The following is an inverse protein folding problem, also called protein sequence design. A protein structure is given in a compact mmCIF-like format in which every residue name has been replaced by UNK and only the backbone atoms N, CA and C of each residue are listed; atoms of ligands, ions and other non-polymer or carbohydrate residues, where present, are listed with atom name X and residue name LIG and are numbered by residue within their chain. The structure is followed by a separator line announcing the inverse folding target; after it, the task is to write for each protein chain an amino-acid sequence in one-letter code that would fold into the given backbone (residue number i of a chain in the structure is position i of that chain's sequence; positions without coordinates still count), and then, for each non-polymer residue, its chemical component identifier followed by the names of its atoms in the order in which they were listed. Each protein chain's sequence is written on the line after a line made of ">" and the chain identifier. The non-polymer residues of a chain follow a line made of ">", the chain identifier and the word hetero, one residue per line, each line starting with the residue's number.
data_IF_740799065158
#
_entry.id   IF_740799065158
#
_cell.length_a   1.000
_cell.length_b   1.000
_cell.length_c   1.000
_cell.angle_alpha   90.00
_cell.angle_beta   90.00
_cell.angle_gamma   90.00
#
_symmetry.space_group_name_H-M   'P 1'
#
loop_
_entity.id
_entity.type
_entity.pdbx_description
1 polymer ?
#
# COMPACT_ATOMS: atom_id res chain seq x y z
N UNK A 1 20.57 -5.22 -3.27
CA UNK A 1 19.85 -5.89 -1.94
C UNK A 1 18.32 -6.47 -1.98
N UNK A 2 18.12 -7.41 -1.89
CA UNK A 2 16.65 -7.68 -2.33
C UNK A 2 16.07 -7.37 -1.55
N UNK A 3 14.97 -6.67 -2.73
CA UNK A 3 13.36 -6.43 -1.35
C UNK A 3 13.27 -6.97 -0.56
N UNK A 4 11.90 -6.82 0.46
CA UNK A 4 11.73 -7.16 1.60
C UNK A 4 10.94 -8.42 0.97
N UNK A 5 10.50 -9.20 1.82
CA UNK A 5 10.64 -10.69 1.22
C UNK A 5 8.82 -11.07 1.47
N UNK A 6 7.94 -9.56 0.57
CA UNK A 6 6.69 -9.48 0.23
C UNK A 6 6.63 -9.01 -1.30
N UNK A 7 5.24 -9.02 -2.08
CA UNK A 7 4.67 -8.46 -3.19
C UNK A 7 3.86 -7.53 -2.58
N UNK A 8 3.82 -6.08 -3.18
CA UNK A 8 2.64 -5.07 -2.51
C UNK A 8 1.53 -5.57 -3.57
N UNK A 9 2.05 -5.99 -4.84
CA UNK A 9 0.54 -6.75 -5.65
C UNK A 9 1.07 -7.85 -5.71
N UNK A 10 0.19 -8.35 -6.51
CA UNK A 10 0.08 -9.90 -6.64
C UNK A 10 -1.11 -9.94 -7.95
N UNK A 11 -0.98 -10.71 -9.46
CA UNK A 11 -2.16 -10.71 -9.98
C UNK A 11 -2.03 -12.13 -10.59
N UNK A 12 -3.25 -12.70 -9.67
CA UNK A 12 -3.05 -14.27 -10.07
C UNK A 12 -4.37 -14.56 -11.01
N UNK A 13 -4.44 -14.91 -11.91
CA UNK A 13 -5.33 -14.79 -13.01
C UNK A 13 -5.74 -13.55 -13.20
N UNK A 14 -7.48 -13.50 -12.76
CA UNK A 14 -8.06 -12.02 -12.81
C UNK A 14 -8.70 -11.56 -11.12
N UNK A 15 -7.85 -12.10 -10.57
CA UNK A 15 -7.42 -12.01 -9.17
C UNK A 15 -6.79 -10.98 -9.18
N UNK A 16 -6.43 -10.14 -7.93
CA UNK A 16 -5.59 -9.33 -7.72
C UNK A 16 -5.23 -9.23 -6.09
N UNK A 17 -4.26 -9.60 -5.60
CA UNK A 17 -3.78 -9.96 -3.93
C UNK A 17 -3.14 -8.91 -3.44
N UNK A 18 -3.57 -7.89 -2.88
CA UNK A 18 -2.90 -6.49 -2.62
C UNK A 18 -2.11 -7.24 -0.67
N UNK A 19 -1.30 -6.41 -0.65
CA UNK A 19 -0.68 -6.83 0.81
C UNK A 19 -1.19 -5.25 1.34
N UNK A 20 -1.41 -6.13 2.90
CA UNK A 20 -2.11 -4.99 4.00
C UNK A 20 -1.37 -3.30 3.33
N UNK A 21 -2.14 -2.18 3.25
CA UNK A 21 -1.75 -0.93 2.90
C UNK A 21 -1.62 -0.05 4.66
N UNK A 22 -0.79 0.46 4.44
CA UNK A 22 -0.58 1.60 5.67
C UNK A 22 -0.78 2.83 5.53
N UNK A 23 -1.20 3.98 6.56
CA UNK A 23 -1.13 5.73 6.14
C UNK A 23 0.81 5.87 6.27
N UNK A 24 1.44 5.26 5.18
CA UNK A 24 3.10 5.45 4.89
C UNK A 24 2.86 6.50 4.28
N UNK A 25 4.10 7.45 4.44
CA UNK A 25 4.29 8.63 3.29
C UNK A 25 5.99 8.05 3.03
N UNK A 26 6.74 9.58 1.97
CA UNK A 26 7.77 9.00 2.28
C UNK A 26 8.83 9.61 3.76
N UNK A 27 7.60 10.78 4.52
CA UNK A 27 8.56 11.08 5.53
C UNK A 27 7.96 9.93 6.54
N UNK A 28 7.06 8.59 6.55
CA UNK A 28 7.45 8.15 7.59
C UNK A 28 5.43 7.52 7.47
N UNK A 29 4.96 7.48 8.54
CA UNK A 29 3.51 7.09 9.14
C UNK A 29 2.93 8.50 9.22
N UNK A 30 1.92 8.84 8.45
CA UNK A 30 1.37 10.24 8.41
C UNK A 30 0.61 10.55 10.07
N UNK A 31 0.30 11.49 10.49
CA UNK A 31 -0.16 11.84 12.19
C UNK A 31 -1.66 11.85 11.98
N UNK A 32 -1.82 10.91 12.89
CA UNK A 32 -3.25 10.85 13.59
C UNK A 32 -4.35 9.86 12.74
N UNK A 33 -4.66 9.24 13.67
CA UNK A 33 -5.64 8.10 13.00
C UNK A 33 -6.53 8.94 11.58
N UNK A 34 -6.80 9.80 11.13
CA UNK A 34 -7.71 10.26 10.05
C UNK A 34 -6.76 10.29 8.93
N UNK A 35 -5.69 10.60 8.93
CA UNK A 35 -4.63 10.78 7.95
C UNK A 35 -4.38 9.48 7.76
N UNK A 36 -3.80 8.69 8.37
CA UNK A 36 -3.45 7.66 8.39
C UNK A 36 -4.08 6.87 7.73
N UNK A 37 -5.71 6.85 7.92
CA UNK A 37 -6.67 5.85 7.02
C UNK A 37 -6.87 6.95 5.37
N UNK A 38 -6.51 8.46 5.65
CA UNK A 38 -6.99 8.94 4.08
C UNK A 38 -5.41 8.34 3.76
N UNK A 39 -4.34 8.25 3.98
CA UNK A 39 -3.12 8.10 3.30
C UNK A 39 -2.93 6.41 2.75
N UNK A 40 -3.66 5.62 3.91
CA UNK A 40 -3.73 4.03 3.57
C UNK A 40 -5.02 3.97 2.02
N UNK A 41 -5.21 4.67 1.97
CA UNK A 41 -6.81 4.87 0.53
C UNK A 41 -5.57 5.40 -0.64
N UNK A 42 -5.09 6.60 -0.50
CA UNK A 42 -4.19 7.27 -1.62
C UNK A 42 -3.32 5.77 -1.90
N UNK A 43 -2.52 4.67 -0.94
CA UNK A 43 -1.42 3.97 -1.38
C UNK A 43 -2.21 2.65 -1.95
N UNK A 44 -3.16 2.60 -1.45
CA UNK A 44 -4.29 1.27 -2.17
C UNK A 44 -4.41 1.70 -3.87
N UNK A 45 -5.15 3.30 -3.91
CA UNK A 45 -5.17 3.88 -5.44
C UNK A 45 -4.19 3.52 -6.29
N UNK A 46 -3.23 4.09 -5.62
CA UNK A 46 -1.60 3.93 -6.49
C UNK A 46 -1.08 2.45 -7.07
N UNK A 47 -1.29 1.61 -6.08
CA UNK A 47 -1.38 0.28 -6.32
C UNK A 47 -2.31 -0.80 -7.21
N UNK A 48 -3.30 -0.40 -7.63
CA UNK A 48 -4.50 -0.66 -8.35
C UNK A 48 -4.58 -0.23 -9.49
N UNK A 49 -3.71 0.96 -9.62
CA UNK A 49 -3.68 1.93 -11.19
C UNK A 49 -2.62 1.00 -12.07
N UNK A 50 -1.62 0.33 -11.17
CA UNK A 50 -0.32 -0.70 -11.98
C UNK A 50 -1.32 -2.41 -12.51
#
# INVERSE_FOLDING_TARGET
>A
MAGPPYSPVFRAGDWCCISGQLGMTPDGLAEGFAAQTQQLFVNLDLLLQT
#
